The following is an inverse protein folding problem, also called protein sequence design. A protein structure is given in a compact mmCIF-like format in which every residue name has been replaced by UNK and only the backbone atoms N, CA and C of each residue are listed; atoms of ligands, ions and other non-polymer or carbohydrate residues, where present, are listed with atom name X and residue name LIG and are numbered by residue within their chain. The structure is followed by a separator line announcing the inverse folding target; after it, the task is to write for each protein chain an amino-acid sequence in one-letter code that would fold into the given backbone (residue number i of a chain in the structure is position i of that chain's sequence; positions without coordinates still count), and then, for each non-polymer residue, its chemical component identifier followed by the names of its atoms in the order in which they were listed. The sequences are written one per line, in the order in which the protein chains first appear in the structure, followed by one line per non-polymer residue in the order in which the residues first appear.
data_IF_104073597038
#
_entry.id   IF_104073597038
#
_cell.length_a   1.000
_cell.length_b   1.000
_cell.length_c   1.000
_cell.angle_alpha   90.00
_cell.angle_beta   90.00
_cell.angle_gamma   90.00
#
_symmetry.space_group_name_H-M   'P 1'
#
loop_
_entity.id
_entity.type
_entity.pdbx_description
1 polymer ?
#
# COMPACT_ATOMS: atom_id res chain seq x y z
N UNK A 1 22.00 -2.59 14.79
CA UNK A 1 20.79 -3.71 14.00
C UNK A 1 19.59 -2.89 13.88
N UNK A 2 19.55 -2.46 12.30
CA UNK A 2 18.37 -1.67 12.37
C UNK A 2 16.69 -1.68 13.27
N UNK A 3 16.14 -1.00 13.93
CA UNK A 3 15.00 -1.50 14.60
C UNK A 3 13.87 -1.18 13.65
N UNK A 4 13.87 -0.42 12.53
CA UNK A 4 12.76 -0.19 11.69
C UNK A 4 13.25 -0.69 10.69
N UNK A 5 11.69 -1.82 9.77
CA UNK A 5 12.16 -2.79 9.01
C UNK A 5 11.81 -2.23 7.96
N UNK A 6 12.43 -2.89 6.47
CA UNK A 6 12.35 -2.71 5.09
C UNK A 6 11.64 -3.72 4.37
N UNK A 7 10.46 -3.36 3.84
CA UNK A 7 9.49 -3.78 2.68
C UNK A 7 10.00 -3.36 1.60
N UNK A 8 10.80 -4.45 1.09
CA UNK A 8 10.96 -4.78 -0.38
C UNK A 8 9.25 -5.10 -1.59
N UNK A 9 9.32 -4.80 -2.58
CA UNK A 9 8.24 -5.20 -3.54
C UNK A 9 8.95 -5.87 -4.54
N UNK A 10 8.81 -7.03 -4.44
CA UNK A 10 9.12 -8.37 -6.04
C UNK A 10 8.80 -7.88 -7.16
N UNK A 11 9.11 -7.86 -8.48
CA UNK A 11 8.41 -7.25 -9.48
C UNK A 11 9.68 -8.07 -10.63
N UNK A 12 9.51 -7.97 -12.10
CA UNK A 12 10.07 -8.50 -12.80
C UNK A 12 11.47 -8.08 -12.86
N UNK A 13 12.39 -7.31 -11.72
CA UNK A 13 13.57 -7.45 -11.28
C UNK A 13 14.10 -8.75 -10.64
N UNK A 14 12.90 -9.41 -9.34
CA UNK A 14 13.27 -9.91 -8.90
C UNK A 14 13.46 -11.39 -9.22
N UNK A 15 12.68 -11.99 -10.52
CA UNK A 15 13.28 -12.88 -11.04
C UNK A 15 14.05 -13.61 -11.29
N UNK A 16 15.30 -13.05 -10.85
CA UNK A 16 16.72 -13.05 -10.69
C UNK A 16 17.14 -13.62 -9.53
N UNK A 17 17.61 -14.83 -9.17
CA UNK A 17 17.55 -15.29 -7.92
C UNK A 17 19.29 -14.73 -6.67
N UNK A 18 20.01 -14.19 -7.88
CA UNK A 18 21.29 -13.37 -7.82
C UNK A 18 20.45 -12.25 -6.98
N UNK A 19 20.20 -11.61 -7.46
CA UNK A 19 19.30 -10.54 -7.06
C UNK A 19 18.53 -10.26 -6.11
N UNK A 20 17.24 -11.04 -5.53
CA UNK A 20 16.65 -11.40 -4.37
C UNK A 20 18.04 -12.03 -3.60
N UNK A 21 18.99 -12.87 -3.71
CA UNK A 21 20.18 -12.91 -2.89
C UNK A 21 20.50 -11.89 -2.13
N UNK A 22 21.11 -10.87 -3.01
CA UNK A 22 21.29 -9.72 -2.49
C UNK A 22 20.24 -8.77 -1.99
N UNK A 23 19.29 -8.33 -2.42
CA UNK A 23 18.29 -7.56 -1.35
C UNK A 23 18.40 -8.25 0.02
N UNK A 24 18.48 -9.48 0.23
CA UNK A 24 17.83 -10.58 1.71
C UNK A 24 19.22 -10.04 2.05
N UNK A 25 20.37 -10.44 1.59
CA UNK A 25 22.11 -9.99 2.58
C UNK A 25 22.07 -8.45 2.50
N UNK A 26 21.26 -7.47 1.56
CA UNK A 26 21.68 -5.83 2.11
C UNK A 26 20.46 -5.38 2.86
N UNK A 27 19.53 -6.19 3.56
CA UNK A 27 18.75 -6.09 4.48
C UNK A 27 17.20 -6.11 4.30
N UNK A 28 16.98 -6.55 3.15
CA UNK A 28 15.65 -6.50 2.86
C UNK A 28 14.50 -7.60 4.40
N UNK A 29 13.43 -6.89 4.93
CA UNK A 29 12.87 -7.90 6.07
C UNK A 29 12.15 -8.12 5.56
N UNK A 30 11.24 -7.74 4.88
CA UNK A 30 9.51 -8.21 4.00
C UNK A 30 9.62 -8.54 2.45
N UNK A 31 9.25 -9.19 2.11
CA UNK A 31 8.85 -9.21 0.72
C UNK A 31 7.58 -9.29 0.28
N UNK A 32 7.34 -8.28 0.09
CA UNK A 32 6.02 -7.93 -1.02
C UNK A 32 6.03 -8.41 -2.55
N UNK A 33 4.53 -9.12 -2.41
CA UNK A 33 4.04 -9.41 -3.53
C UNK A 33 2.92 -8.34 -4.04
N UNK A 34 3.00 -7.86 -5.06
CA UNK A 34 1.81 -6.72 -5.42
C UNK A 34 0.68 -7.84 -6.64
N UNK A 35 -0.25 -7.98 -6.02
CA UNK A 35 -1.56 -9.20 -6.70
C UNK A 35 -2.42 -8.00 -7.79
N UNK A 36 -1.89 -6.73 -7.51
CA UNK A 36 -2.44 -6.05 -8.38
C UNK A 36 -1.57 -6.44 -10.10
N UNK A 37 -0.79 -6.99 -10.15
CA UNK A 37 0.13 -7.39 -11.19
C UNK A 37 0.80 -8.88 -11.58
N UNK A 38 0.85 -9.05 -12.36
CA UNK A 38 1.32 -11.10 -12.79
C UNK A 38 0.40 -11.58 -12.47
N UNK A 39 0.28 -12.69 -12.40
CA UNK A 39 -0.55 -14.35 -12.04
C UNK A 39 0.12 -14.79 -10.98
N UNK A 40 -1.07 -15.96 -10.38
CA UNK A 40 -0.32 -17.02 -9.52
C UNK A 40 1.03 -17.48 -9.58
N UNK A 41 1.08 -18.27 -11.38
CA UNK A 41 2.45 -18.75 -11.80
C UNK A 41 3.64 -17.48 -11.39
N UNK A 42 3.70 -16.57 -11.81
CA UNK A 42 4.70 -15.73 -11.60
C UNK A 42 5.12 -15.60 -9.85
N UNK A 43 4.18 -14.96 -9.17
CA UNK A 43 4.06 -15.16 -7.99
C UNK A 43 4.48 -15.65 -7.14
N UNK A 44 3.96 -17.02 -7.77
CA UNK A 44 4.69 -18.71 -7.13
C UNK A 44 5.79 -18.66 -7.04
N UNK A 45 6.07 -18.93 -8.59
CA UNK A 45 8.13 -18.67 -8.40
C UNK A 45 8.68 -17.86 -7.51
N UNK A 46 8.45 -16.71 -7.31
CA UNK A 46 9.26 -15.67 -6.62
C UNK A 46 9.11 -16.10 -5.49
N UNK A 47 7.93 -16.64 -4.80
CA UNK A 47 7.60 -16.85 -3.39
C UNK A 47 8.67 -18.10 -3.30
N UNK A 48 8.58 -19.63 -3.61
CA UNK A 48 9.29 -20.25 -3.83
C UNK A 48 10.87 -19.47 -4.17
N UNK A 49 11.47 -19.31 -5.14
CA UNK A 49 12.98 -18.67 -4.41
C UNK A 49 13.15 -17.83 -3.60
N UNK A 50 12.45 -17.40 -2.87
CA UNK A 50 12.38 -16.65 -1.39
C UNK A 50 12.96 -17.64 -0.47
N UNK A 51 11.69 -18.96 -0.34
CA UNK A 51 11.44 -19.79 0.63
C UNK A 51 12.76 -20.58 0.26
N UNK A 52 13.48 -20.64 -0.74
CA UNK A 52 14.99 -21.44 -1.22
C UNK A 52 16.18 -20.59 0.12
N UNK A 53 16.05 -19.34 -0.42
CA UNK A 53 16.94 -18.51 -0.04
C UNK A 53 16.79 -18.23 1.56
N UNK A 54 15.59 -17.86 2.05
CA UNK A 54 15.54 -18.20 3.73
C UNK A 54 16.11 -19.16 3.84
N UNK A 55 16.32 -20.29 3.56
CA UNK A 55 16.42 -21.87 4.00
C UNK A 55 17.77 -21.65 4.44
N UNK A 56 18.55 -21.06 2.83
CA UNK A 56 20.18 -21.47 2.44
C UNK A 56 20.86 -20.17 3.55
N UNK A 57 20.54 -19.06 3.51
CA UNK A 57 20.71 -17.77 4.25
C UNK A 57 20.63 -17.97 5.64
N UNK A 58 20.11 -18.48 6.02
CA UNK A 58 19.21 -18.67 7.33
C UNK A 58 18.73 -16.83 8.00
N UNK A 59 18.00 -16.78 7.09
CA UNK A 59 18.24 -14.85 7.37
C UNK A 59 15.98 -15.06 7.20
N UNK A 60 15.18 -14.99 8.45
CA UNK A 60 13.86 -14.73 8.48
C UNK A 60 13.18 -13.53 7.64
N UNK A 61 13.14 -13.84 6.02
CA UNK A 61 12.05 -12.93 5.83
C UNK A 61 10.71 -13.31 5.64
N UNK A 62 10.07 -12.15 5.80
CA UNK A 62 8.54 -12.50 5.82
C UNK A 62 8.05 -12.21 4.40
N UNK A 63 6.86 -12.91 3.99
CA UNK A 63 5.88 -12.92 2.80
C UNK A 63 5.07 -11.91 3.02
N UNK A 64 4.58 -10.76 2.43
CA UNK A 64 3.52 -9.78 3.04
C UNK A 64 2.44 -10.03 1.20
N UNK A 65 1.51 -10.31 1.07
CA UNK A 65 0.77 -10.65 -0.04
C UNK A 65 -0.49 -9.20 0.02
N UNK A 66 -0.05 -8.11 -1.25
CA UNK A 66 -0.78 -7.25 -1.35
C UNK A 66 -1.93 -7.53 -2.17
N UNK A 67 -2.82 -7.23 -1.53
CA UNK A 67 -4.19 -7.48 -2.23
C UNK A 67 -4.58 -6.55 -3.48
N UNK A 68 -5.48 -6.70 -4.59
CA UNK A 68 -5.60 -5.59 -5.65
C UNK A 68 -6.69 -4.59 -4.83
N UNK A 69 -7.45 -5.27 -4.37
CA UNK A 69 -8.93 -4.49 -3.69
C UNK A 69 -9.68 -4.01 -4.67
N UNK A 70 -11.24 -3.73 -4.65
CA UNK A 70 -12.19 -2.75 -4.93
C UNK A 70 -11.64 -2.05 -5.23
N UNK A 71 -11.66 -1.63 -6.74
CA UNK A 71 -10.65 -0.81 -7.62
C UNK A 71 -12.03 -0.20 -8.70
N UNK A 72 -12.29 0.73 -8.85
CA UNK A 72 -12.94 1.28 -10.08
C UNK A 72 -12.08 2.08 -11.29
N UNK A 73 -11.94 1.35 -12.25
CA UNK A 73 -11.42 1.60 -13.99
C UNK A 73 -12.17 2.02 -14.64
N UNK A 74 -11.42 3.28 -16.02
CA UNK A 74 -11.86 3.23 -16.67
C UNK A 74 -12.01 1.86 -17.71
N UNK A 75 -13.24 1.91 -18.91
CA UNK A 75 -13.03 0.71 -19.94
C UNK A 75 -11.72 0.76 -21.16
N UNK A 76 -12.40 0.05 -22.13
CA UNK A 76 -11.57 -0.04 -23.09
C UNK A 76 -12.02 1.05 -24.08
N UNK A 77 -10.38 1.78 -24.80
CA UNK A 77 -11.01 2.52 -25.83
C UNK A 77 -11.05 2.18 -27.23
N UNK A 78 -11.06 2.63 -28.59
CA UNK A 78 -11.29 2.40 -29.73
C UNK A 78 -9.89 2.08 -30.32
N UNK A 79 -9.89 0.92 -31.15
CA UNK A 79 -8.24 0.06 -31.50
C UNK A 79 -7.33 0.54 -30.42
N UNK A 80 -7.39 0.16 -29.07
CA UNK A 80 -6.60 0.08 -27.92
C UNK A 80 -5.82 2.04 -28.06
N UNK A 81 -6.22 2.81 -28.81
CA UNK A 81 -5.61 4.23 -28.84
C UNK A 81 -6.34 5.06 -27.79
N UNK A 82 -4.89 5.70 -27.03
CA UNK A 82 -4.70 6.70 -26.04
C UNK A 82 -5.75 8.04 -26.77
N UNK A 83 -6.90 8.63 -26.08
CA UNK A 83 -7.33 9.69 -26.42
C UNK A 83 -6.80 11.05 -25.42
N UNK A 84 -7.01 12.15 -26.53
CA UNK A 84 -6.47 13.35 -25.53
C UNK A 84 -7.74 14.07 -25.44
N UNK A 85 -7.71 14.64 -23.68
CA UNK A 85 -9.08 15.10 -23.41
C UNK A 85 -8.51 16.35 -22.93
N UNK A 86 -9.49 17.89 -23.57
CA UNK A 86 -8.90 18.83 -23.18
C UNK A 86 -9.97 19.55 -22.41
N UNK A 87 -9.01 20.32 -21.42
CA UNK A 87 -9.70 20.97 -20.64
C UNK A 87 -11.14 22.09 -21.50
N UNK A 88 -12.26 21.63 -20.36
CA UNK A 88 -13.77 22.72 -20.68
C UNK A 88 -14.43 21.61 -21.60
N UNK A 89 -14.18 20.55 -22.31
CA UNK A 89 -14.85 19.77 -22.99
C UNK A 89 -15.74 19.15 -22.23
N UNK A 90 -16.98 18.14 -22.65
CA UNK A 90 -17.65 17.48 -22.27
C UNK A 90 -16.96 15.99 -22.34
N UNK A 91 -16.89 15.33 -21.35
CA UNK A 91 -16.88 13.96 -21.77
C UNK A 91 -18.09 12.83 -20.49
N UNK A 92 -17.92 11.59 -21.19
CA UNK A 92 -19.42 11.23 -20.37
C UNK A 92 -18.47 9.83 -20.04
N UNK A 93 -19.31 9.37 -19.12
CA UNK A 93 -18.70 8.28 -18.07
C UNK A 93 -19.80 7.24 -18.32
N UNK A 94 -20.07 6.13 -18.63
CA UNK A 94 -21.42 4.70 -18.94
C UNK A 94 -20.76 3.59 -18.03
N UNK A 95 -21.60 3.69 -17.08
CA UNK A 95 -21.41 2.00 -16.35
C UNK A 95 -22.29 1.09 -17.71
N UNK A 96 -22.63 1.90 -18.43
CA UNK A 96 -22.46 0.08 -19.27
C UNK A 96 -21.11 -0.58 -20.18
N UNK A 97 -20.84 -1.49 -20.08
CA UNK A 97 -20.13 -1.60 -20.67
C UNK A 97 -19.75 -1.27 -22.55
N UNK A 98 -18.75 -0.64 -22.82
CA UNK A 98 -18.51 0.09 -24.39
C UNK A 98 -17.02 0.24 -24.34
N UNK A 99 -16.71 0.47 -25.81
CA UNK A 99 -15.57 0.88 -26.11
C UNK A 99 -16.03 2.48 -26.21
N UNK A 100 -14.76 3.14 -25.66
CA UNK A 100 -14.62 4.78 -25.31
C UNK A 100 -13.92 4.94 -26.88
N UNK A 101 -14.41 6.40 -26.73
CA UNK A 101 -13.13 7.37 -27.65
C UNK A 101 -12.87 8.85 -27.00
N UNK A 102 -13.01 9.74 -27.83
CA UNK A 102 -12.60 10.95 -27.22
C UNK A 102 -13.69 11.73 -26.51
N UNK A 103 -15.21 10.90 -26.56
CA UNK A 103 -16.14 11.44 -25.73
C UNK A 103 -16.20 11.23 -25.01
N UNK A 104 -16.35 9.67 -25.06
CA UNK A 104 -17.02 8.91 -23.98
C UNK A 104 -15.99 7.89 -23.00
N UNK A 105 -15.98 7.27 -22.39
CA UNK A 105 -15.83 6.03 -21.87
C UNK A 105 -16.69 5.09 -20.75
N UNK A 106 -16.58 3.81 -20.82
CA UNK A 106 -17.36 2.97 -19.84
C UNK A 106 -16.19 3.07 -18.31
N UNK A 107 -16.85 2.69 -17.51
CA UNK A 107 -16.22 2.47 -15.81
C UNK A 107 -16.61 0.98 -15.13
N UNK A 108 -15.68 0.40 -14.58
CA UNK A 108 -15.96 -0.98 -13.89
C UNK A 108 -16.95 -1.22 -13.23
N UNK A 109 -17.56 0.23 -12.55
CA UNK A 109 -18.54 -0.26 -11.21
C UNK A 109 -19.88 0.13 -11.65
N UNK A 110 -20.90 -0.60 -11.88
CA UNK A 110 -21.81 -0.54 -12.29
C UNK A 110 -23.25 0.73 -11.45
N UNK A 111 -22.90 0.96 -10.20
CA UNK A 111 -23.46 1.36 -8.85
C UNK A 111 -22.71 2.63 -9.25
N UNK A 112 -21.63 3.45 -9.95
CA UNK A 112 -21.27 4.80 -9.64
C UNK A 112 -22.13 5.42 -9.88
N UNK A 113 -23.01 5.69 -10.29
CA UNK A 113 -24.48 6.63 -10.75
C UNK A 113 -25.52 6.84 -9.37
N UNK A 114 -25.13 5.43 -8.56
CA UNK A 114 -26.07 5.86 -7.60
C UNK A 114 -25.53 6.18 -6.75
N UNK A 115 -24.11 6.37 -6.39
CA UNK A 115 -22.66 7.03 -5.47
C UNK A 115 -23.01 8.44 -5.49
N UNK A 116 -22.95 8.95 -7.03
CA UNK A 116 -22.08 9.99 -7.34
C UNK A 116 -23.49 11.25 -7.29
N UNK A 117 -23.15 12.56 -7.49
CA UNK A 117 -24.00 13.86 -7.47
C UNK A 117 -23.32 14.73 -8.60
N UNK A 118 -24.26 15.73 -8.95
CA UNK A 118 -23.37 16.77 -9.43
C UNK A 118 -22.46 17.77 -8.88
N UNK A 119 -21.52 17.97 -9.22
CA UNK A 119 -21.05 18.59 -8.35
C UNK A 119 -19.49 18.16 -7.68
N UNK A 120 -19.69 16.92 -7.81
CA UNK A 120 -18.78 15.98 -7.56
C UNK A 120 -17.57 15.62 -8.32
N UNK A 121 -16.22 15.60 -8.15
CA UNK A 121 -15.21 15.57 -8.77
C UNK A 121 -14.68 14.08 -8.89
N UNK A 122 -14.36 13.43 -10.17
CA UNK A 122 -14.21 12.36 -10.63
C UNK A 122 -12.33 12.78 -11.49
N UNK A 123 -11.50 11.69 -10.76
CA UNK A 123 -9.82 11.85 -10.86
C UNK A 123 -9.55 10.07 -12.00
N UNK A 124 -9.24 10.73 -12.62
CA UNK A 124 -8.76 9.61 -13.38
C UNK A 124 -7.38 9.69 -13.35
N UNK A 125 -6.64 8.10 -13.57
CA UNK A 125 -5.16 7.70 -13.85
C UNK A 125 -4.24 8.92 -12.86
N UNK A 126 -4.54 8.33 -11.48
CA UNK A 126 -3.98 8.86 -10.68
C UNK A 126 -4.17 10.27 -10.38
N UNK A 127 -4.81 10.80 -10.77
CA UNK A 127 -5.73 12.35 -10.50
C UNK A 127 -4.88 12.90 -11.80
N UNK A 128 -4.37 12.35 -13.11
CA UNK A 128 -3.66 13.21 -14.27
C UNK A 128 -4.72 13.62 -15.09
N UNK A 129 -6.05 13.27 -14.34
CA UNK A 129 -7.05 13.71 -15.70
C UNK A 129 -8.31 14.01 -15.14
N UNK A 130 -8.82 15.35 -14.49
CA UNK A 130 -9.84 15.81 -13.79
C UNK A 130 -11.19 16.08 -14.13
N UNK A 131 -12.19 15.34 -13.72
CA UNK A 131 -13.49 15.65 -14.45
C UNK A 131 -14.34 16.31 -13.37
N UNK A 132 -15.25 17.25 -13.12
CA UNK A 132 -16.24 17.44 -12.44
C UNK A 132 -17.72 16.73 -13.41
N UNK A 133 -18.60 16.90 -12.88
CA UNK A 133 -19.83 15.85 -12.50
C UNK A 133 -21.16 16.83 -13.03
N UNK A 134 -21.34 17.29 -14.03
CA UNK A 134 -22.21 18.12 -14.21
C UNK A 134 -24.00 17.93 -13.97
N UNK A 135 -23.92 16.52 -14.90
CA UNK A 135 -25.33 15.61 -14.33
C UNK A 135 -25.19 14.37 -14.08
N UNK A 136 -26.02 13.84 -13.49
CA UNK A 136 -25.50 12.28 -13.30
C UNK A 136 -27.58 11.88 -14.33
N UNK A 137 -27.41 10.76 -15.29
CA UNK A 137 -28.30 10.61 -15.90
C UNK A 137 -28.23 8.92 -15.69
N UNK A 138 -28.38 8.12 -15.40
CA UNK A 138 -28.67 6.51 -15.17
C UNK A 138 -28.53 6.09 -16.68
N UNK A 139 -28.00 4.93 -17.31
CA UNK A 139 -26.48 4.93 -16.93
C UNK A 139 -25.40 5.86 -17.60
N UNK A 140 -25.36 6.97 -17.62
CA UNK A 140 -24.13 8.23 -17.88
C UNK A 140 -24.00 9.02 -17.22
N UNK A 141 -23.10 9.54 -16.88
CA UNK A 141 -22.38 10.71 -16.24
C UNK A 141 -21.69 11.72 -16.96
N UNK A 142 -22.57 12.74 -17.29
CA UNK A 142 -21.77 13.75 -17.96
C UNK A 142 -21.17 14.80 -17.13
N UNK A 143 -19.78 14.66 -17.92
CA UNK A 143 -18.82 15.67 -17.13
C UNK A 143 -18.06 16.65 -17.89
N UNK A 144 -18.00 17.66 -17.32
CA UNK A 144 -16.47 18.49 -17.60
C UNK A 144 -15.41 18.38 -17.59
N UNK A 145 -14.53 18.43 -18.43
CA UNK A 145 -12.74 18.18 -18.06
C UNK A 145 -12.59 19.39 -17.81
N UNK A 146 -11.70 19.32 -16.19
CA UNK A 146 -11.53 20.27 -15.52
C UNK A 146 -9.61 20.47 -15.57
N UNK A 147 -9.49 18.97 -16.04
CA UNK A 147 -7.73 19.01 -16.14
C UNK A 147 -8.15 18.13 -16.68
N UNK A 148 -7.06 18.24 -18.25
CA UNK A 148 -7.22 17.36 -19.21
C UNK A 148 -5.85 16.99 -19.79
N UNK A 149 -5.76 15.68 -20.42
CA UNK A 149 -4.50 14.91 -20.67
C UNK A 149 -4.54 13.47 -21.68
N UNK A 150 -3.85 12.98 -21.67
CA UNK A 150 -3.70 11.68 -22.20
C UNK A 150 -4.17 10.69 -21.71
N UNK A 151 -5.57 9.92 -21.87
CA UNK A 151 -6.30 9.03 -21.41
C UNK A 151 -6.20 7.61 -22.12
N UNK A 152 -5.58 6.76 -21.73
CA UNK A 152 -5.61 5.43 -21.52
C UNK A 152 -6.45 4.21 -20.94
N UNK A 153 -6.58 3.11 -21.60
CA UNK A 153 -7.49 2.01 -21.38
C UNK A 153 -7.24 1.69 -19.45
N UNK A 154 -8.14 1.21 -19.09
CA UNK A 154 -8.04 0.27 -17.74
C UNK A 154 -7.36 1.57 -16.74
N UNK A 155 -7.65 2.73 -16.85
CA UNK A 155 -7.09 3.68 -16.14
C UNK A 155 -7.73 3.02 -14.66
N UNK A 156 -7.32 3.41 -13.29
CA UNK A 156 -8.04 4.19 -12.06
C UNK A 156 -8.76 5.15 -12.22
N UNK A 157 -9.88 5.16 -11.22
CA UNK A 157 -10.88 6.24 -11.17
C UNK A 157 -11.20 6.53 -9.87
N UNK A 158 -11.35 7.38 -9.09
CA UNK A 158 -10.96 7.97 -7.68
C UNK A 158 -11.95 8.71 -7.92
N UNK A 159 -13.21 8.74 -6.58
CA UNK A 159 -14.06 9.56 -6.44
C UNK A 159 -13.85 10.33 -4.85
N UNK A 160 -12.72 11.43 -5.10
CA UNK A 160 -12.84 12.08 -3.59
C UNK A 160 -13.84 12.33 -2.84
N UNK A 161 -14.44 12.46 -1.44
CA UNK A 161 -14.86 12.65 -0.80
C UNK A 161 -16.33 11.68 -0.84
N UNK A 162 -16.48 10.88 -1.98
CA UNK A 162 -17.77 10.40 -2.00
C UNK A 162 -17.71 9.14 -1.61
N UNK A 163 -18.61 8.22 -0.60
CA UNK A 163 -18.71 6.68 -0.29
C UNK A 163 -19.00 6.12 -1.22
N UNK A 164 -17.73 5.47 -1.88
CA UNK A 164 -18.49 4.46 -2.66
C UNK A 164 -18.91 2.94 -2.53
N UNK A 165 -19.95 2.12 -2.77
CA UNK A 165 -20.70 1.25 -2.26
C UNK A 165 -19.89 -0.09 -3.00
N UNK A 166 -18.40 -0.15 -2.83
CA UNK A 166 -18.06 -0.73 -3.39
C UNK A 166 -17.97 -2.47 -2.39
N UNK A 167 -17.30 -3.71 -2.98
CA UNK A 167 -17.39 -4.89 -1.83
C UNK A 167 -16.10 -4.37 -1.48
N UNK A 168 -15.88 -5.28 0.15
CA UNK A 168 -14.77 -5.04 0.61
C UNK A 168 -14.36 -5.70 -0.06
N UNK A 169 -14.66 -7.14 -0.28
CA UNK A 169 -13.44 -8.80 -0.28
C UNK A 169 -14.40 -8.90 -2.02
N UNK A 170 -13.19 -8.56 -2.88
CA UNK A 170 -13.84 -9.41 -4.38
C UNK A 170 -13.47 -10.68 -4.49
N UNK A 171 -14.01 -11.47 -5.88
CA UNK A 171 -13.55 -12.69 -6.24
C UNK A 171 -12.24 -12.73 -6.37
N UNK A 172 -11.91 -12.00 -6.82
CA UNK A 172 -10.42 -12.11 -6.86
C UNK A 172 -9.41 -11.83 -6.11
N UNK A 173 -9.81 -11.28 -5.15
CA UNK A 173 -8.75 -10.76 -3.80
C UNK A 173 -9.35 -12.51 -2.61
N UNK A 174 -10.51 -12.68 -3.20
CA UNK A 174 -10.75 -14.16 -2.43
C UNK A 174 -9.77 -15.79 -2.67
N UNK A 175 -9.70 -15.13 -4.42
CA UNK A 175 -8.71 -16.17 -5.28
C UNK A 175 -7.02 -15.84 -4.76
N UNK A 176 -7.22 -14.90 -4.90
CA UNK A 176 -5.43 -14.58 -3.93
C UNK A 176 -5.42 -15.02 -2.68
N UNK A 177 -6.20 -14.53 -1.64
CA UNK A 177 -6.01 -14.89 -0.36
C UNK A 177 -5.96 -16.74 -0.17
N UNK A 178 -6.76 -17.10 -0.74
CA UNK A 178 -6.35 -18.99 -1.28
C UNK A 178 -5.11 -19.58 -1.43
N UNK A 179 -4.68 -18.67 -2.45
CA UNK A 179 -3.21 -18.61 -2.99
C UNK A 179 -2.30 -18.36 -1.90
N UNK A 180 -2.78 -17.35 -1.26
CA UNK A 180 -2.01 -16.85 -0.22
C UNK A 180 -1.52 -17.98 0.88
N UNK A 181 -3.15 -18.84 1.51
CA UNK A 181 -2.73 -19.53 2.39
C UNK A 181 -1.90 -20.76 1.93
N UNK A 182 -2.28 -21.29 0.77
CA UNK A 182 -1.30 -22.69 0.45
C UNK A 182 0.06 -22.47 0.41
N UNK A 183 0.47 -20.71 -0.22
CA UNK A 183 1.52 -20.38 -0.06
C UNK A 183 2.12 -19.68 1.30
N UNK A 184 1.62 -20.13 3.01
CA UNK A 184 2.36 -20.08 3.86
C UNK A 184 2.57 -18.37 3.72
N UNK A 185 1.85 -17.81 3.58
CA UNK A 185 2.77 -16.31 3.85
C UNK A 185 1.88 -15.60 5.22
N UNK A 186 3.13 -14.63 5.59
CA UNK A 186 2.80 -14.02 6.84
C UNK A 186 2.00 -13.40 6.91
N UNK A 187 1.89 -12.15 6.10
CA UNK A 187 0.88 -11.07 6.25
C UNK A 187 -0.18 -10.76 5.02
N UNK A 188 -1.06 -10.28 5.21
CA UNK A 188 -1.88 -9.11 4.01
C UNK A 188 -2.04 -7.99 4.17
N UNK A 189 -1.48 -7.43 3.41
CA UNK A 189 -1.97 -6.34 2.87
C UNK A 189 -2.99 -5.58 2.12
N UNK A 190 -4.08 -5.75 2.76
CA UNK A 190 -5.35 -4.74 2.69
C UNK A 190 -6.04 -3.78 1.62
N UNK A 191 -5.69 -3.80 0.77
CA UNK A 191 -6.58 -2.77 0.01
C UNK A 191 -7.18 -1.57 -0.22
N UNK A 192 -7.23 -0.91 0.06
CA UNK A 192 -8.80 0.28 0.23
C UNK A 192 -9.77 -0.14 1.27
N UNK A 193 -9.07 -0.05 2.06
CA UNK A 193 -10.01 -0.23 3.60
C UNK A 193 -10.48 0.67 4.11
N UNK A 194 -11.87 0.67 4.25
CA UNK A 194 -13.11 1.96 4.81
C UNK A 194 -12.95 2.13 6.26
N UNK A 195 -13.43 0.80 6.70
CA UNK A 195 -13.92 0.90 8.05
C UNK A 195 -13.54 -0.59 8.90
N UNK A 196 -13.35 -0.86 9.92
CA UNK A 196 -13.34 -1.79 10.87
C UNK A 196 -13.92 -3.34 10.40
N UNK A 197 -15.10 -2.90 9.65
CA UNK A 197 -15.63 -4.03 8.88
C UNK A 197 -15.42 -5.36 7.63
N UNK A 198 -14.75 -4.32 7.02
CA UNK A 198 -13.57 -4.74 6.06
C UNK A 198 -12.65 -6.00 6.20
N UNK A 199 -12.22 -4.94 7.69
CA UNK A 199 -11.38 -6.10 8.07
C UNK A 199 -11.51 -7.28 8.52
N UNK A 200 -13.02 -7.32 9.17
CA UNK A 200 -13.40 -8.12 9.98
C UNK A 200 -14.47 -9.41 8.58
N UNK A 201 -14.15 -8.98 7.79
CA UNK A 201 -14.59 -9.81 7.06
C UNK A 201 -13.51 -11.13 6.30
N UNK A 202 -12.41 -10.25 6.15
CA UNK A 202 -10.70 -10.67 5.38
C UNK A 202 -10.46 -11.47 6.38
N UNK A 203 -10.70 -10.92 8.19
CA UNK A 203 -9.97 -11.78 8.51
C UNK A 203 -11.39 -13.45 9.13
N UNK A 204 -12.49 -13.19 9.07
CA UNK A 204 -13.20 -14.26 8.21
C UNK A 204 -13.45 -14.96 7.54
N UNK A 205 -12.92 -14.73 6.36
CA UNK A 205 -12.83 -15.41 5.36
C UNK A 205 -11.37 -16.37 5.45
N UNK A 206 -10.43 -15.60 6.01
CA UNK A 206 -8.78 -16.40 6.16
C UNK A 206 -9.16 -17.51 7.08
N UNK A 207 -9.88 -17.41 8.32
CA UNK A 207 -9.62 -18.21 9.13
C UNK A 207 -11.00 -19.10 9.04
N UNK A 208 -11.82 -19.13 8.45
CA UNK A 208 -13.06 -20.16 7.50
C UNK A 208 -11.75 -21.11 6.26
N UNK A 209 -10.59 -20.91 6.19
CA UNK A 209 -9.72 -21.45 4.89
C UNK A 209 -9.17 -21.72 5.67
N UNK A 210 -8.29 -21.58 6.85
CA UNK A 210 -7.03 -22.01 7.41
C UNK A 210 -5.98 -21.46 7.51
N UNK A 211 -6.28 -19.72 6.92
CA UNK A 211 -5.16 -18.64 7.18
C UNK A 211 -5.42 -17.69 8.38
N UNK A 212 -5.36 -18.79 9.92
CA UNK A 212 -5.64 -17.60 11.23
C UNK A 212 -4.53 -16.82 12.14
N UNK A 213 -3.54 -17.68 11.10
CA UNK A 213 -1.96 -17.36 11.50
C UNK A 213 -1.61 -15.83 10.93
N UNK A 214 -2.43 -15.52 9.86
CA UNK A 214 -1.81 -14.46 9.30
C UNK A 214 -2.32 -13.12 9.16
N UNK A 215 -1.66 -12.25 9.70
CA UNK A 215 -1.73 -10.65 10.27
C UNK A 215 -2.15 -10.21 8.94
N UNK A 216 -3.14 -8.99 9.24
CA UNK A 216 -3.90 -8.07 8.49
C UNK A 216 -3.32 -6.78 8.41
N UNK A 217 -2.74 -6.02 7.50
CA UNK A 217 -2.21 -4.57 7.36
C UNK A 217 -3.67 -3.96 6.57
N UNK A 218 -3.88 -3.22 7.37
CA UNK A 218 -5.04 -2.28 6.83
C UNK A 218 -4.45 -1.37 6.14
N UNK A 219 -4.40 -0.98 4.63
CA UNK A 219 -4.08 0.32 3.96
C UNK A 219 -4.92 1.31 4.15
N UNK A 220 -4.52 2.34 4.25
CA UNK A 220 -5.33 3.81 4.61
C UNK A 220 -4.86 4.39 3.19
N UNK A 221 -5.99 4.28 2.22
CA UNK A 221 -6.13 4.85 0.49
C UNK A 221 -6.89 6.03 0.27
N UNK A 222 -7.77 5.96 1.52
CA UNK A 222 -9.33 6.69 1.25
C UNK A 222 -9.27 7.47 1.90
N UNK A 223 -10.34 8.78 1.98
CA UNK A 223 -10.51 9.96 3.09
C UNK A 223 -11.63 9.13 3.68
N UNK A 224 -12.46 7.68 3.67
CA UNK A 224 -12.81 7.11 4.38
C UNK A 224 -12.46 6.69 5.91
N UNK A 225 -11.60 6.02 5.00
CA UNK A 225 -10.34 5.00 5.77
C UNK A 225 -9.35 5.88 7.50
N UNK A 226 -9.04 7.29 6.64
CA UNK A 226 -8.72 7.62 7.27
C UNK A 226 -10.09 8.92 8.82
N UNK A 227 -10.46 8.77 8.24
CA UNK A 227 -12.12 9.06 9.11
C UNK A 227 -12.35 7.83 9.98
N UNK A 228 -12.42 6.84 9.55
CA UNK A 228 -12.65 5.75 10.56
C UNK A 228 -11.10 4.73 11.12
N UNK A 229 -9.84 5.53 11.13
CA UNK A 229 -8.68 5.37 11.68
C UNK A 229 -8.74 4.31 12.61
N UNK A 230 -9.39 4.88 13.90
CA UNK A 230 -9.75 4.59 14.71
C UNK A 230 -10.15 3.01 15.14
N UNK A 231 -11.32 2.73 14.67
CA UNK A 231 -11.77 1.29 14.59
C UNK A 231 -10.96 0.03 13.50
N UNK A 232 -10.76 1.29 12.77
CA UNK A 232 -9.63 0.24 11.42
C UNK A 232 -8.33 -0.49 12.55
N UNK A 233 -7.55 0.55 13.29
CA UNK A 233 -6.54 0.77 14.20
C UNK A 233 -7.12 -0.77 14.89
N UNK A 234 -8.15 -0.98 15.88
CA UNK A 234 -8.62 -1.70 16.71
C UNK A 234 -8.81 -3.22 16.17
N UNK A 235 -9.17 -3.43 15.40
CA UNK A 235 -9.63 -4.18 14.01
C UNK A 235 -8.09 -4.78 13.44
N UNK A 236 -7.48 -4.24 13.01
CA UNK A 236 -6.21 -4.44 12.19
C UNK A 236 -4.89 -4.84 12.87
N UNK A 237 -3.97 -5.58 12.52
CA UNK A 237 -2.96 -6.81 13.48
C UNK A 237 -1.67 -5.13 12.98
N UNK A 238 -1.68 -4.40 11.53
CA UNK A 238 -1.18 -3.18 11.69
C UNK A 238 -1.57 -2.77 10.16
N UNK A 239 -0.99 -1.43 10.35
CA UNK A 239 -1.54 -0.20 9.33
C UNK A 239 -0.48 -0.16 8.27
N UNK A 240 -0.90 0.12 6.79
CA UNK A 240 0.02 0.84 5.50
C UNK A 240 -0.77 2.26 5.11
N UNK A 241 0.34 3.03 5.30
CA UNK A 241 -0.06 4.60 4.96
C UNK A 241 0.62 4.63 3.76
N UNK A 242 -0.62 4.38 2.48
CA UNK A 242 -0.48 4.01 1.01
C UNK A 242 -0.31 5.16 0.26
N UNK A 243 0.86 6.26 0.34
CA UNK A 243 0.47 7.56 -0.14
C UNK A 243 -0.09 7.96 -1.08
N UNK A 244 0.49 7.11 -2.15
CA UNK A 244 0.55 7.49 -3.82
C UNK A 244 -1.19 7.59 -3.99
N UNK A 245 -1.93 6.07 -2.90
CA UNK A 245 -3.43 6.09 -3.61
C UNK A 245 -4.04 7.50 -2.25
N UNK A 246 -3.33 7.42 -1.31
CA UNK A 246 -4.42 8.73 -0.27
C UNK A 246 -4.32 9.90 -1.10
N UNK A 247 -2.78 10.27 -1.93
CA UNK A 247 -2.69 11.43 -2.02
C UNK A 247 -3.39 12.13 -3.37
N UNK A 248 -4.49 10.73 -4.07
CA UNK A 248 -5.36 11.29 -5.07
C UNK A 248 -6.52 11.80 -4.16
N UNK A 249 -6.81 10.75 -3.12
CA UNK A 249 -8.20 10.78 -2.49
C UNK A 249 -8.09 11.77 -1.83
N UNK A 250 -7.45 12.28 -1.17
CA UNK A 250 -7.10 13.52 -0.31
C UNK A 250 -6.40 14.48 -0.80
N UNK A 251 -6.62 16.04 -0.40
CA UNK A 251 -5.53 17.21 -0.44
C UNK A 251 -3.94 16.33 -0.49
N UNK A 252 -3.17 16.53 -1.57
CA UNK A 252 -1.39 16.55 -1.34
C UNK A 252 -1.25 16.72 0.01
N UNK A 253 -1.40 18.45 0.32
CA UNK A 253 -0.39 19.12 1.34
C UNK A 253 -1.01 18.39 2.75
N UNK A 254 -2.54 17.13 2.59
CA UNK A 254 -3.15 17.15 3.97
C UNK A 254 -2.00 15.59 4.60
N UNK A 255 -1.50 14.96 3.10
CA UNK A 255 -0.93 13.98 3.61
C UNK A 255 0.31 13.45 4.29
N UNK A 256 1.26 14.45 4.68
CA UNK A 256 2.17 14.61 6.01
C UNK A 256 1.04 14.69 6.68
N UNK A 257 0.74 15.32 7.37
CA UNK A 257 -0.17 15.37 8.45
C UNK A 257 -1.14 14.05 8.78
N UNK A 258 -1.73 13.75 8.00
CA UNK A 258 -2.34 12.17 8.31
C UNK A 258 -1.56 10.97 8.82
N UNK A 259 -0.49 11.39 7.57
CA UNK A 259 0.49 10.11 8.27
C UNK A 259 1.06 10.16 9.41
N UNK A 260 1.29 11.41 9.93
CA UNK A 260 1.57 11.42 11.62
C UNK A 260 0.73 11.28 12.23
N UNK A 261 -0.49 11.37 12.02
CA UNK A 261 -1.69 11.21 12.86
C UNK A 261 -1.38 9.57 13.22
N UNK A 262 -1.67 8.67 12.00
CA UNK A 262 -1.89 7.28 12.08
C UNK A 262 -0.45 6.82 12.29
N UNK A 263 0.85 7.15 12.54
CA UNK A 263 1.63 6.83 13.12
C UNK A 263 1.71 6.88 14.54
N UNK A 264 1.12 8.16 14.75
CA UNK A 264 0.99 8.20 16.56
C UNK A 264 -0.32 7.21 17.25
N UNK A 265 -1.42 7.38 16.32
CA UNK A 265 -2.69 6.28 16.82
C UNK A 265 -1.80 5.02 16.82
N UNK A 266 -1.38 4.40 16.06
CA UNK A 266 -0.87 3.32 15.97
C UNK A 266 0.14 3.00 17.17
N UNK A 267 1.13 3.66 17.27
CA UNK A 267 2.20 3.25 18.40
C UNK A 267 1.10 3.55 19.82
N UNK A 268 0.46 4.10 19.90
CA UNK A 268 -0.69 4.44 20.92
C UNK A 268 -0.97 3.02 21.06
N UNK A 269 -1.27 2.02 20.37
CA UNK A 269 -2.09 0.84 20.16
C UNK A 269 -1.30 -0.21 20.12
N UNK A 270 0.20 0.01 19.91
CA UNK A 270 0.96 -0.92 19.67
C UNK A 270 0.94 -1.90 18.90
N UNK A 271 0.26 -1.15 17.14
CA UNK A 271 0.40 -1.89 15.85
C UNK A 271 1.16 -1.03 15.33
N UNK A 272 2.06 -2.65 14.34
CA UNK A 272 3.03 -1.35 13.64
C UNK A 272 2.43 -0.65 12.55
N UNK A 273 3.08 -0.12 11.92
CA UNK A 273 2.32 0.21 10.83
C UNK A 273 3.91 1.25 9.60
N UNK A 274 3.56 0.79 8.67
CA UNK A 274 4.17 0.67 7.38
C UNK A 274 3.72 2.16 6.57
N UNK A 275 5.11 2.60 6.21
CA UNK A 275 5.17 4.21 5.40
C UNK A 275 5.55 3.70 4.28
N UNK A 276 4.84 3.89 3.25
CA UNK A 276 4.34 3.18 2.09
C UNK A 276 4.54 4.47 0.83
N UNK A 277 5.03 3.75 -0.26
CA UNK A 277 4.82 4.62 -1.99
C UNK A 277 6.12 6.17 -1.63
N UNK A 278 6.52 6.01 -3.16
CA UNK A 278 7.30 6.77 -3.35
C UNK A 278 8.69 8.00 -2.03
N UNK A 279 9.16 6.85 -1.51
CA UNK A 279 9.79 7.26 -0.50
C UNK A 279 11.70 7.29 -0.89
N UNK A 280 11.55 6.95 -1.92
CA UNK A 280 13.12 6.95 -3.02
C UNK A 280 12.46 7.16 -5.00
N UNK A 281 11.50 7.47 -4.78
CA UNK A 281 11.17 6.96 -6.28
C UNK A 281 12.26 7.44 -7.51
N UNK A 282 13.11 8.15 -7.34
CA UNK A 282 13.77 8.65 -8.21
C UNK A 282 14.88 8.00 -8.41
N UNK A 283 15.01 6.83 -7.28
CA UNK A 283 16.42 5.85 -7.33
C UNK A 283 15.47 4.83 -8.18
N UNK A 284 14.32 4.48 -8.92
CA UNK A 284 13.96 3.98 -9.97
C UNK A 284 14.53 4.32 -11.15
N UNK A 285 15.15 5.44 -11.63
CA UNK A 285 15.84 5.62 -12.70
C UNK A 285 17.42 6.00 -12.60
N UNK A 286 17.94 6.57 -10.98
CA UNK A 286 18.71 7.40 -10.48
C UNK A 286 19.39 6.76 -9.53
N UNK A 287 20.98 6.34 -9.58
CA UNK A 287 21.74 5.90 -8.59
C UNK A 287 21.82 6.39 -7.54
N UNK A 288 21.42 7.39 -7.00
CA UNK A 288 21.30 7.97 -5.96
C UNK A 288 19.96 9.09 -5.52
N UNK A 289 19.39 8.94 -4.88
CA UNK A 289 17.97 9.72 -4.18
C UNK A 289 17.92 11.33 -4.33
N UNK A 290 16.99 11.82 -4.37
CA UNK A 290 16.95 13.68 -4.20
C UNK A 290 16.91 13.72 -2.46
N UNK A 291 17.46 15.02 -2.25
CA UNK A 291 17.34 14.88 -0.49
C UNK A 291 16.10 15.41 0.01
N UNK A 292 15.13 15.84 -0.75
CA UNK A 292 13.63 15.70 -0.22
C UNK A 292 13.08 14.29 -0.09
N UNK A 293 13.58 13.31 -0.83
CA UNK A 293 13.54 11.97 -0.55
C UNK A 293 14.15 11.28 0.59
N UNK A 294 15.49 12.08 1.00
CA UNK A 294 16.50 11.88 1.95
C UNK A 294 15.59 12.00 3.07
N UNK A 295 15.21 13.13 3.49
CA UNK A 295 14.18 14.11 4.21
C UNK A 295 13.11 13.45 5.01
N UNK A 296 12.61 12.50 3.43
CA UNK A 296 10.79 12.14 3.92
C UNK A 296 11.30 10.49 4.54
N UNK A 297 12.28 9.94 4.31
CA UNK A 297 12.46 8.60 4.71
C UNK A 297 12.75 8.99 6.43
N UNK A 298 13.72 9.61 6.88
CA UNK A 298 14.30 9.90 7.89
C UNK A 298 13.04 10.44 9.23
N UNK A 299 12.15 11.87 8.36
CA UNK A 299 11.42 12.04 8.75
C UNK A 299 10.08 11.10 9.03
N UNK A 300 9.94 9.93 8.24
CA UNK A 300 9.12 9.18 8.79
C UNK A 300 9.52 7.75 9.58
N UNK A 301 11.07 8.04 10.00
CA UNK A 301 11.40 7.41 11.26
C UNK A 301 11.15 8.09 12.52
N UNK A 302 11.84 9.56 12.39
CA UNK A 302 11.36 10.71 13.54
C UNK A 302 9.89 10.59 13.71
N UNK A 303 9.04 10.13 12.94
CA UNK A 303 7.68 9.75 12.87
C UNK A 303 7.44 9.01 13.71
N UNK A 304 8.42 7.76 13.92
CA UNK A 304 7.86 6.93 14.65
C UNK A 304 7.33 5.44 13.67
N UNK A 305 7.42 5.26 12.66
CA UNK A 305 7.27 4.44 11.74
C UNK A 305 7.90 2.87 12.22
N UNK A 306 7.42 1.89 12.03
CA UNK A 306 7.78 0.99 12.26
C UNK A 306 8.60 0.34 11.22
N UNK A 307 7.79 0.57 10.10
CA UNK A 307 8.58 -0.37 8.45
C UNK A 307 8.26 0.96 7.54
N UNK A 308 9.72 0.70 6.72
CA UNK A 308 9.53 1.60 5.10
C UNK A 308 9.30 0.34 4.20
N UNK A 309 9.71 1.24 3.33
CA UNK A 309 8.85 0.30 1.98
C UNK A 309 9.15 1.00 0.64
N UNK A 310 10.05 0.13 0.05
CA UNK A 310 10.17 0.13 -1.61
C UNK A 310 9.22 -0.58 -2.44
N UNK A 311 8.91 -0.03 -3.73
CA UNK A 311 8.24 -0.08 -3.99
C UNK A 311 8.34 -0.29 -6.05
N UNK A 312 8.53 0.26 -6.53
CA UNK A 312 9.37 0.61 -8.25
C UNK A 312 10.64 0.24 -8.14
N UNK A 313 11.03 1.01 -6.82
CA UNK A 313 12.54 0.54 -6.70
C UNK A 313 13.12 -0.46 -6.82
N UNK A 314 12.78 -1.45 -5.98
CA UNK A 314 13.40 -2.56 -6.17
C UNK A 314 12.42 -3.62 -6.75
N UNK A 315 10.87 -3.27 -7.26
CA UNK A 315 10.11 -4.24 -8.29
C UNK A 315 10.89 -4.13 -9.81
N UNK A 316 10.77 -3.25 -10.66
CA UNK A 316 11.55 -3.45 -11.63
C UNK A 316 12.41 -1.64 -12.22
N UNK A 317 12.80 -1.01 -11.07
CA UNK A 317 13.94 -0.20 -10.96
C UNK A 317 15.13 -0.13 -11.72
N UNK A 318 16.10 0.72 -12.26
CA UNK A 318 17.36 0.65 -12.28
C UNK A 318 18.44 -0.11 -11.21
N UNK A 319 17.93 0.54 -10.09
CA UNK A 319 19.04 0.44 -9.39
C UNK A 319 18.47 -0.07 -7.87
N UNK A 320 18.13 -1.41 -7.48
CA UNK A 320 17.18 -2.41 -6.57
C UNK A 320 17.90 -2.23 -5.16
N UNK A 321 19.33 -3.07 -5.57
CA UNK A 321 20.28 -2.82 -4.37
C UNK A 321 20.87 -1.70 -3.79
N UNK A 322 20.99 -0.67 -4.85
CA UNK A 322 21.29 0.50 -4.09
C UNK A 322 20.45 1.65 -3.38
N UNK A 323 19.04 1.10 -4.33
CA UNK A 323 18.29 2.05 -3.27
C UNK A 323 17.80 0.81 -1.76
N UNK A 324 18.21 -0.15 -1.64
CA UNK A 324 18.06 -0.78 -0.27
C UNK A 324 18.75 -0.26 0.45
N UNK A 325 20.28 -0.18 0.47
CA UNK A 325 21.13 0.12 0.70
C UNK A 325 21.11 1.27 1.27
N UNK A 326 20.42 2.39 0.29
CA UNK A 326 20.16 3.94 0.58
C UNK A 326 19.28 3.77 2.19
N UNK A 327 17.83 3.39 1.69
CA UNK A 327 17.53 3.31 2.80
C UNK A 327 17.42 2.70 3.88
N UNK A 328 18.25 1.86 3.83
CA UNK A 328 19.15 1.24 4.97
C UNK A 328 19.63 2.11 5.89
N UNK A 329 21.21 2.76 5.06
CA UNK A 329 21.70 3.78 5.63
C UNK A 329 21.31 4.89 6.13
N UNK A 330 19.64 5.38 5.44
CA UNK A 330 19.18 6.55 6.11
C UNK A 330 18.28 6.06 7.38
N UNK A 331 18.17 4.75 7.71
CA UNK A 331 17.42 4.97 9.09
C UNK A 331 18.37 4.47 9.71
N UNK A 332 19.58 3.71 9.31
CA UNK A 332 20.63 3.40 10.42
C UNK A 332 20.83 5.28 11.29
N UNK A 333 21.46 5.75 9.92
CA UNK A 333 21.63 6.96 10.58
C UNK A 333 20.95 8.01 11.42
N UNK A 334 19.57 7.81 11.34
CA UNK A 334 18.26 8.51 11.67
C UNK A 334 18.13 8.41 12.84
N UNK A 335 18.18 6.64 13.28
CA UNK A 335 17.75 6.20 14.75
C UNK A 335 19.48 5.97 15.67
N UNK A 336 20.30 6.41 14.91
CA UNK A 336 21.87 6.74 15.28
C UNK A 336 21.53 8.21 16.17
N UNK A 337 20.82 8.50 15.43
CA UNK A 337 20.78 10.09 16.27
C UNK A 337 19.30 11.00 17.24
N UNK A 338 18.49 9.32 17.38
CA UNK A 338 17.27 9.31 18.44
C UNK A 338 17.80 9.53 19.35
N UNK A 339 17.49 9.93 20.47
CA UNK A 339 18.11 9.67 21.77
C UNK A 339 16.93 8.59 22.75
N UNK A 340 17.60 7.97 24.03
CA UNK A 340 16.59 7.33 24.64
C UNK A 340 15.08 7.88 25.05
N UNK A 341 15.12 9.09 25.33
CA UNK A 341 14.00 9.95 25.63
C UNK A 341 12.41 9.95 24.67
N UNK A 342 13.16 9.84 23.54
CA UNK A 342 12.12 9.87 21.98
C UNK A 342 11.25 8.78 22.15
N UNK A 343 11.87 7.20 22.41
CA UNK A 343 11.37 6.09 22.89
C UNK A 343 10.46 5.59 23.96
N UNK A 344 10.98 6.98 25.20
CA UNK A 344 10.36 6.48 26.45
C UNK A 344 9.38 8.02 26.67
N UNK A 345 9.26 8.60 25.19
CA UNK A 345 8.06 9.57 24.62
C UNK A 345 6.83 8.43 24.47
N UNK A 346 7.17 7.89 24.02
CA UNK A 346 6.18 6.73 23.05
C UNK A 346 5.66 5.88 23.96
N UNK A 347 6.56 5.54 25.19
CA UNK A 347 5.59 4.39 26.19
C UNK A 347 5.55 5.21 27.39
N UNK A 348 5.06 6.28 27.38
CA UNK A 348 4.36 7.10 28.47
C UNK A 348 2.68 7.04 28.26
N UNK A 349 2.11 5.70 29.21
CA UNK A 349 0.99 5.96 28.95
C UNK A 349 0.66 5.84 30.88
N UNK A 350 -0.42 6.64 30.87
CA UNK A 350 -0.74 6.41 32.90
C UNK A 350 -0.91 5.19 33.24
N UNK A 351 -0.97 4.02 32.52
CA UNK A 351 -1.46 2.57 32.60
C UNK A 351 0.09 1.70 32.94
N UNK A 352 0.19 1.53 34.37
CA UNK A 352 1.66 0.70 34.71
C UNK A 352 1.31 -0.80 33.45
N UNK A 353 0.30 -1.34 33.36
CA UNK A 353 0.55 -2.55 32.53
C UNK A 353 0.59 -1.96 30.93
N UNK A 354 0.70 -0.43 30.51
CA UNK A 354 0.89 -0.43 29.36
C UNK A 354 2.76 -0.17 28.94
N UNK A 355 2.96 0.07 30.42
CA UNK A 355 4.75 0.35 30.49
C UNK A 355 5.51 -0.80 30.56
N UNK A 356 4.67 -1.82 31.16
CA UNK A 356 5.41 -3.06 30.99
C UNK A 356 5.07 -3.93 29.62
N UNK A 357 3.87 -3.69 29.04
CA UNK A 357 3.96 -4.49 28.03
C UNK A 357 4.91 -3.78 26.83
N UNK A 358 4.88 -2.76 26.84
CA UNK A 358 6.01 -2.34 26.24
C UNK A 358 7.38 -2.30 26.42
N UNK A 359 8.04 -2.55 27.37
CA UNK A 359 8.97 -3.39 27.69
C UNK A 359 9.56 -4.30 27.48
N UNK A 360 8.31 -5.45 27.34
CA UNK A 360 8.51 -6.99 27.16
C UNK A 360 8.13 -7.18 24.88
N UNK A 361 7.62 -6.04 24.60
CA UNK A 361 7.28 -6.45 23.06
C UNK A 361 9.24 -5.68 22.28
N UNK A 362 9.17 -4.03 23.48
CA UNK A 362 10.76 -3.89 22.91
C UNK A 362 11.92 -4.60 23.04
N UNK A 363 11.81 -5.53 24.52
CA UNK A 363 12.72 -6.61 24.72
C UNK A 363 12.50 -8.37 23.65
N UNK A 364 11.04 -8.21 23.96
CA UNK A 364 11.29 -9.49 22.61
C UNK A 364 11.44 -9.28 21.13
N UNK A 365 11.25 -8.09 20.61
CA UNK A 365 11.53 -7.81 19.43
C UNK A 365 13.00 -7.61 18.84
N UNK A 366 13.69 -7.13 20.40
CA UNK A 366 15.35 -7.00 20.29
C UNK A 366 15.90 -8.84 19.98
N UNK A 367 14.93 -9.61 21.05
CA UNK A 367 15.31 -10.78 21.10
C UNK A 367 15.14 -12.28 20.24
N UNK A 368 13.98 -11.89 19.30
CA UNK A 368 13.40 -12.87 18.36
C UNK A 368 14.38 -13.28 17.38
N UNK A 369 15.57 -12.31 16.75
CA UNK A 369 16.54 -12.52 16.08
C UNK A 369 17.64 -13.40 17.18
N UNK A 370 17.48 -13.14 18.41
CA UNK A 370 18.74 -14.10 19.36
C UNK A 370 18.32 -15.54 19.76
N UNK A 371 16.93 -15.76 19.52
CA UNK A 371 16.71 -16.87 20.49
C UNK A 371 16.25 -17.96 19.85
N UNK A 372 15.90 -17.76 18.61
CA UNK A 372 16.13 -19.16 17.31
C UNK A 372 17.39 -19.41 17.10
N UNK A 373 18.51 -18.86 16.97
CA UNK A 373 19.92 -19.07 17.16
C UNK A 373 20.63 -20.16 18.12
N UNK A 374 19.68 -20.59 19.18
CA UNK A 374 20.34 -21.44 19.90
C UNK A 374 19.09 -22.79 20.13
N UNK A 375 18.68 -22.79 19.51
CA UNK A 375 17.61 -23.85 19.53
C UNK A 375 18.23 -24.91 18.55
N UNK A 376 19.67 -25.17 18.07
CA UNK A 376 19.28 -26.47 17.40
C UNK A 376 20.47 -26.80 18.57
#
# INVERSE_FOLDING_TARGET
MRRTKIVCTMGPNTNSRDLMKKLIETGMDVARFNFSHGDHDEQKMRMDMLKELRKELKTPVAILLDTKGPEIRTGVLKDGKKVNLVTGQTFTLTTVQETGDENHCSVSYTGLTDDIKEGDTILIDDGLIGLRVEKVNAPEIVCTVVNGGELGEKKGVNVPNVSINLPNLTEKDKGDLLFGIEQDIDFVAASFIRNAEAINEIREFLVANGGEHIDIIAKIENAEGVQNIDSIIDAADGVMVARGDLGVEIPACQVPHVQKIIIEKCNHKYKPVITATQMLDSMIRNPRPTRAEVSDVANAVYDGTDVVMLSGETANGKYPVEALKMMAHIVEETESHMSGDFYEKRTVSDDNRHNISNAAVSYTHLRAHETELHLV
#
